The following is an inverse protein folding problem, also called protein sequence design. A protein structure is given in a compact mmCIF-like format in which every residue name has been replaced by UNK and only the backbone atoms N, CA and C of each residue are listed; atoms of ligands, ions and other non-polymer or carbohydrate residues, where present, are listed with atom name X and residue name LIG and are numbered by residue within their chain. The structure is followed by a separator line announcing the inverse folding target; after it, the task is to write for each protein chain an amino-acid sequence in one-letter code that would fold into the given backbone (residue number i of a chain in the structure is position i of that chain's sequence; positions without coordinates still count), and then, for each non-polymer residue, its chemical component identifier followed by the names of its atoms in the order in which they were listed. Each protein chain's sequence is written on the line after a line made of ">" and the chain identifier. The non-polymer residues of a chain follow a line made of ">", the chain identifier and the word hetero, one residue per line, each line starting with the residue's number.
data_IF_427353838678
#
_entry.id   IF_427353838678
#
_cell.length_a   1.000
_cell.length_b   1.000
_cell.length_c   1.000
_cell.angle_alpha   90.00
_cell.angle_beta   90.00
_cell.angle_gamma   90.00
#
_symmetry.space_group_name_H-M   'P 1'
#
loop_
_entity.id
_entity.type
_entity.pdbx_description
1 polymer ?
#
# COMPACT_ATOMS: atom_id res chain seq x y z
N UNK A 1 -10.65 28.28 -23.89
CA UNK A 1 -11.01 26.85 -23.64
C UNK A 1 -12.41 26.87 -23.35
N UNK A 2 -13.52 25.78 -24.37
CA UNK A 2 -14.67 25.02 -23.37
C UNK A 2 -14.70 24.99 -21.80
N UNK A 3 -15.35 24.89 -21.45
CA UNK A 3 -15.99 24.15 -20.23
C UNK A 3 -15.79 22.67 -20.00
N UNK A 4 -16.33 22.07 -21.38
CA UNK A 4 -15.75 20.27 -21.18
C UNK A 4 -14.46 20.11 -21.61
N UNK A 5 -13.49 20.77 -22.54
CA UNK A 5 -12.17 20.55 -22.85
C UNK A 5 -11.04 20.89 -21.23
N UNK A 6 -11.88 21.46 -20.61
CA UNK A 6 -11.29 21.89 -19.23
C UNK A 6 -11.65 20.34 -18.56
N UNK A 7 -12.56 19.95 -18.05
CA UNK A 7 -13.45 18.99 -17.87
C UNK A 7 -12.68 17.46 -18.29
N UNK A 8 -12.61 17.59 -18.96
CA UNK A 8 -11.81 16.28 -19.93
C UNK A 8 -10.39 15.94 -19.66
N UNK A 9 -9.43 17.54 -19.21
CA UNK A 9 -8.30 17.69 -18.74
C UNK A 9 -8.00 17.15 -17.40
N UNK A 10 -9.05 17.47 -16.75
CA UNK A 10 -8.85 17.43 -15.28
C UNK A 10 -9.04 15.78 -15.14
N UNK A 11 -9.96 15.46 -15.49
CA UNK A 11 -10.41 14.13 -15.32
C UNK A 11 -9.43 12.90 -15.90
N UNK A 12 -8.58 13.53 -16.82
CA UNK A 12 -7.45 12.80 -17.42
C UNK A 12 -6.47 12.71 -16.21
N UNK A 13 -6.08 13.87 -15.57
CA UNK A 13 -5.11 13.87 -14.72
C UNK A 13 -5.18 13.57 -13.13
N UNK A 14 -6.62 13.40 -13.15
CA UNK A 14 -6.93 12.57 -11.91
C UNK A 14 -6.84 10.73 -12.22
N UNK A 15 -7.25 10.67 -13.21
CA UNK A 15 -7.18 9.10 -13.74
C UNK A 15 -5.36 8.80 -13.56
N UNK A 16 -4.90 9.68 -13.61
CA UNK A 16 -3.33 9.19 -13.49
C UNK A 16 -2.29 9.27 -12.02
N UNK A 17 -3.89 9.79 -11.39
CA UNK A 17 -2.97 10.00 -9.80
C UNK A 17 -3.58 8.61 -9.00
N UNK A 18 -2.76 7.19 -8.77
CA UNK A 18 -2.74 6.61 -7.94
C UNK A 18 -3.30 7.15 -6.33
N UNK A 19 -4.38 6.69 -6.18
CA UNK A 19 -4.94 6.83 -4.76
C UNK A 19 -4.41 5.82 -3.92
N UNK A 20 -4.57 6.33 -2.21
CA UNK A 20 -3.81 5.16 -1.40
C UNK A 20 -4.64 3.64 -1.48
N UNK A 21 -4.62 2.68 -1.22
CA UNK A 21 -4.75 1.63 -1.51
C UNK A 21 -4.97 0.36 -0.85
N UNK A 22 -5.56 -0.39 -0.32
CA UNK A 22 -5.72 -1.15 0.66
C UNK A 22 -5.29 -3.21 -0.16
N UNK A 23 -4.61 -3.62 0.08
CA UNK A 23 -3.81 -4.70 -0.17
C UNK A 23 -3.33 -5.65 1.00
N UNK A 24 -2.79 -6.71 0.27
CA UNK A 24 -2.70 -8.15 1.17
C UNK A 24 -0.93 -8.16 0.90
N UNK A 25 -0.15 -8.71 2.25
CA UNK A 25 1.18 -8.99 2.22
C UNK A 25 1.34 -10.32 1.76
N UNK A 26 1.89 -10.35 0.45
CA UNK A 26 2.08 -11.97 -0.58
C UNK A 26 3.77 -12.49 0.72
N UNK A 27 4.46 -11.52 0.69
CA UNK A 27 6.09 -12.05 1.40
C UNK A 27 6.32 -10.45 1.69
N UNK A 28 7.16 -10.91 2.85
CA UNK A 28 8.06 -9.60 3.65
C UNK A 28 9.50 -9.91 3.28
N UNK A 29 10.45 -8.96 3.13
CA UNK A 29 11.49 -9.21 3.34
C UNK A 29 12.75 -8.17 3.73
N UNK A 30 13.26 -8.74 5.17
CA UNK A 30 13.94 -8.15 6.25
C UNK A 30 15.73 -8.16 6.20
N UNK A 31 15.74 -8.95 5.13
CA UNK A 31 17.57 -8.56 4.89
C UNK A 31 18.03 -7.08 4.92
N UNK A 32 17.18 -6.00 4.06
CA UNK A 32 17.74 -5.09 3.73
C UNK A 32 17.38 -4.07 5.03
N UNK A 33 18.47 -2.65 5.08
CA UNK A 33 18.38 -1.47 6.12
C UNK A 33 16.87 -0.80 6.13
N UNK A 34 16.13 -1.01 5.47
CA UNK A 34 14.30 -1.08 5.65
C UNK A 34 13.39 -1.95 4.99
N UNK A 35 12.57 -3.17 5.70
CA UNK A 35 12.21 -3.83 4.83
C UNK A 35 10.81 -3.91 3.81
N UNK A 36 11.25 -4.50 3.10
CA UNK A 36 10.39 -4.33 1.89
C UNK A 36 8.89 -5.36 1.82
N UNK A 37 8.22 -5.20 1.45
CA UNK A 37 6.82 -6.46 0.90
C UNK A 37 6.51 -6.42 -0.22
N UNK A 38 6.51 -7.84 -0.95
CA UNK A 38 5.80 -7.87 -1.75
C UNK A 38 3.89 -7.89 -1.66
N UNK A 39 3.36 -7.25 -2.33
CA UNK A 39 1.68 -7.00 -1.73
C UNK A 39 0.84 -7.89 -3.33
N UNK A 40 -0.51 -8.14 -2.97
CA UNK A 40 -1.96 -8.47 -4.16
C UNK A 40 -2.42 -7.14 -3.41
N UNK A 41 -2.39 -6.18 -4.63
CA UNK A 41 -3.23 -4.72 -4.20
C UNK A 41 -4.46 -4.80 -5.26
N UNK A 42 -5.37 -3.81 -5.91
CA UNK A 42 -6.65 -4.38 -6.74
C UNK A 42 -6.14 -4.86 -7.82
N UNK A 43 -7.33 -5.34 -8.26
CA UNK A 43 -7.53 -6.20 -9.08
C UNK A 43 -6.82 -7.26 -9.13
N UNK A 44 -5.77 -7.61 -8.38
CA UNK A 44 -5.22 -8.97 -7.83
C UNK A 44 -3.61 -8.37 -8.70
N UNK A 45 -3.27 -6.89 -9.16
CA UNK A 45 -2.34 -6.23 -9.14
C UNK A 45 -1.09 -6.89 -8.16
N UNK A 46 -0.06 -7.46 -8.69
CA UNK A 46 1.30 -7.85 -7.84
C UNK A 46 2.18 -6.89 -7.81
N UNK A 47 2.21 -5.91 -7.03
CA UNK A 47 3.18 -4.76 -6.61
C UNK A 47 4.56 -5.32 -5.52
N UNK A 48 5.28 -5.16 -5.92
CA UNK A 48 6.81 -5.52 -5.72
C UNK A 48 7.72 -4.75 -4.75
N UNK A 49 8.34 -5.16 -3.63
CA UNK A 49 9.42 -4.07 -3.05
C UNK A 49 9.20 -2.58 -2.39
N UNK A 50 7.81 -2.37 -2.03
CA UNK A 50 7.45 -2.13 -1.13
C UNK A 50 7.84 -1.78 0.09
N UNK A 51 8.25 0.04 0.21
CA UNK A 51 8.92 0.10 1.49
C UNK A 51 7.80 -0.36 2.92
N UNK A 52 7.97 -0.92 3.96
CA UNK A 52 7.35 -1.12 4.92
C UNK A 52 7.74 -0.26 6.10
N UNK A 53 7.05 1.12 6.31
CA UNK A 53 6.91 1.93 7.13
C UNK A 53 7.15 1.46 8.57
N UNK A 54 7.68 1.37 9.20
CA UNK A 54 7.72 1.38 11.32
C UNK A 54 7.87 2.26 12.11
N UNK A 55 7.38 2.26 13.06
CA UNK A 55 7.65 3.31 14.11
C UNK A 55 9.02 2.52 14.35
N UNK A 56 9.86 3.81 14.97
CA UNK A 56 10.92 3.49 15.38
C UNK A 56 11.19 2.90 16.78
N UNK A 57 12.19 1.92 16.86
CA UNK A 57 12.08 0.74 17.84
C UNK A 57 10.87 -0.69 17.84
N UNK A 58 10.08 -0.75 16.78
CA UNK A 58 9.16 -1.81 16.17
C UNK A 58 10.25 -2.14 15.17
N UNK A 59 10.00 -3.80 15.19
CA UNK A 59 9.94 -4.63 13.68
C UNK A 59 8.85 -5.55 13.78
N UNK A 60 8.05 -5.41 12.51
CA UNK A 60 7.29 -6.49 12.18
C UNK A 60 7.44 -7.31 11.15
N UNK A 61 6.77 -7.95 11.12
CA UNK A 61 7.40 -9.38 9.86
C UNK A 61 5.99 -9.76 9.36
N UNK A 62 5.22 -9.04 9.22
CA UNK A 62 3.46 -9.40 8.96
C UNK A 62 3.59 -11.08 8.32
N UNK A 63 2.67 -11.69 8.19
CA UNK A 63 2.65 -12.92 7.48
C UNK A 63 1.87 -12.81 6.49
N UNK A 64 1.97 -13.51 5.30
CA UNK A 64 1.54 -13.65 4.03
C UNK A 64 -0.13 -13.71 4.86
N UNK A 65 -1.31 -12.70 3.88
CA UNK A 65 -2.41 -12.85 3.76
C UNK A 65 -2.81 -11.31 4.86
N UNK A 66 -2.01 -10.61 5.86
CA UNK A 66 -2.24 -9.28 6.47
C UNK A 66 -2.90 -8.35 5.39
N UNK A 67 -3.75 -7.63 6.03
CA UNK A 67 -3.83 -6.79 5.34
C UNK A 67 -3.19 -5.29 5.41
N UNK A 68 -2.76 -4.69 4.62
CA UNK A 68 -1.52 -3.39 4.61
C UNK A 68 -2.32 -2.13 3.67
N UNK A 69 -2.34 -1.29 4.50
CA UNK A 69 -2.36 0.21 2.95
C UNK A 69 -1.16 0.77 2.57
N UNK A 70 -1.14 0.55 1.39
CA UNK A 70 -0.46 1.31 0.20
C UNK A 70 -0.64 2.92 0.24
N UNK A 71 0.35 3.92 0.59
CA UNK A 71 0.37 5.68 0.18
C UNK A 71 1.21 5.92 -1.17
N UNK A 72 1.10 5.57 -2.06
CA UNK A 72 1.36 5.83 -3.17
C UNK A 72 2.12 7.53 -3.26
N UNK A 73 3.70 7.72 -3.12
CA UNK A 73 4.20 8.90 -3.27
C UNK A 73 4.27 9.33 -4.64
N UNK A 74 3.80 10.73 -4.87
CA UNK A 74 3.05 11.24 -6.47
C UNK A 74 2.58 10.65 -6.72
N UNK A 75 1.42 9.85 -6.52
CA UNK A 75 0.39 8.77 -7.22
C UNK A 75 1.01 7.64 -8.25
N UNK A 76 2.24 7.59 -8.10
CA UNK A 76 2.59 6.31 -8.82
C UNK A 76 2.53 4.82 -7.27
N UNK A 77 2.26 4.05 -7.91
CA UNK A 77 2.04 2.42 -7.09
C UNK A 77 3.70 2.14 -6.90
N UNK A 78 4.62 2.14 -7.85
CA UNK A 78 6.14 1.88 -7.98
C UNK A 78 7.17 2.50 -6.81
N UNK A 79 6.35 4.05 -6.36
CA UNK A 79 7.02 4.10 -4.95
C UNK A 79 6.16 4.54 -3.73
N UNK A 80 5.48 3.42 -3.24
CA UNK A 80 4.08 3.13 -2.66
C UNK A 80 5.09 2.81 -1.27
N UNK A 81 4.31 3.65 -0.77
CA UNK A 81 4.78 2.78 1.01
C UNK A 81 3.63 2.45 1.57
N UNK A 82 4.07 1.05 2.18
CA UNK A 82 3.49 0.52 3.34
C UNK A 82 3.12 1.23 4.99
N UNK A 83 2.21 2.01 5.15
CA UNK A 83 2.09 2.96 6.15
C UNK A 83 1.74 1.93 7.22
N UNK A 84 1.18 0.90 6.97
CA UNK A 84 0.18 0.17 8.28
C UNK A 84 0.19 -1.21 7.66
N UNK A 85 -0.16 -2.39 8.57
CA UNK A 85 -0.52 -3.92 8.87
C UNK A 85 -1.40 -4.44 9.82
N UNK A 86 -2.00 -5.45 9.33
CA UNK A 86 -2.93 -5.76 10.05
C UNK A 86 -3.59 -7.24 10.31
N UNK A 87 -3.51 -8.08 11.25
CA UNK A 87 -3.80 -9.38 10.90
C UNK A 87 -5.01 -9.71 11.54
N UNK A 88 -6.55 -10.16 11.36
CA UNK A 88 -7.21 -10.21 12.27
C UNK A 88 -6.90 -11.46 13.10
N UNK A 89 -6.03 -12.60 12.54
CA UNK A 89 -5.72 -13.87 13.09
C UNK A 89 -4.81 -13.32 15.09
N UNK A 90 -4.47 -12.30 14.70
CA UNK A 90 -3.36 -11.26 15.72
C UNK A 90 -3.80 -10.07 16.45
N UNK A 91 -4.92 -9.71 15.91
CA UNK A 91 -5.73 -9.08 17.16
C UNK A 91 -6.17 -9.55 18.50
N UNK A 92 -5.98 -9.33 19.52
CA UNK A 92 -6.40 -9.49 20.67
C UNK A 92 -7.81 -9.53 20.79
N UNK A 93 -8.27 -10.94 20.33
CA UNK A 93 -9.86 -10.19 20.68
C UNK A 93 -10.41 -9.26 21.47
N UNK A 94 -11.42 -9.04 20.92
CA UNK A 94 -12.64 -8.17 21.91
C UNK A 94 -13.17 -9.51 22.40
N UNK A 95 -12.27 -9.39 23.94
CA UNK A 95 -12.89 -10.99 24.51
C UNK A 95 -14.39 -9.95 24.80
N UNK A 96 -14.90 -10.91 24.39
CA UNK A 96 -16.30 -10.60 24.81
C UNK A 96 -16.95 -11.54 25.81
#
# INVERSE_FOLDING_TARGET
>A
MDAKQVDGRIKRMLGGIRQAFRGKIARTDAAAGVQRAQIEGLDGETVQALEHAEQFGFTGHPPAGSDCIVVPLGGQTSHGIIVNTCNGAYLPAHAA
#
